data_IF_000583036369
#
_entry.id   IF_000583036369
#
_cell.length_a   1.000
_cell.length_b   1.000
_cell.length_c   1.000
_cell.angle_alpha   90.00
_cell.angle_beta   90.00
_cell.angle_gamma   90.00
#
_symmetry.space_group_name_H-M   'P 1'
#
loop_
_entity.id
_entity.type
_entity.pdbx_description
1 polymer ?
#
# COMPACT_ATOMS: atom_id res chain seq x y z
N UNK A 1 6.65 57.66 81.50
CA UNK A 1 6.82 56.57 83.07
C UNK A 1 5.81 55.75 83.67
N UNK A 2 6.64 54.28 83.39
CA UNK A 2 7.62 53.61 83.34
C UNK A 2 7.58 52.25 83.40
N UNK A 3 8.30 51.63 81.92
CA UNK A 3 8.75 50.36 81.92
C UNK A 3 8.36 49.22 83.06
N UNK A 4 8.15 48.51 82.71
CA UNK A 4 8.80 46.86 83.31
C UNK A 4 8.43 45.74 82.59
N UNK A 5 9.18 45.33 81.31
CA UNK A 5 8.90 44.06 80.74
C UNK A 5 9.66 42.66 81.83
N UNK A 6 8.76 42.22 82.89
CA UNK A 6 9.57 41.05 83.70
C UNK A 6 9.46 39.82 82.50
N UNK A 7 10.41 39.20 81.90
CA UNK A 7 10.97 37.93 81.52
C UNK A 7 10.37 37.66 82.58
N UNK A 8 8.83 36.26 83.07
CA UNK A 8 8.84 35.20 83.99
C UNK A 8 9.71 34.37 83.63
N UNK A 9 10.52 33.58 83.99
CA UNK A 9 11.54 32.91 83.78
C UNK A 9 10.51 31.72 84.33
N UNK A 10 10.42 30.49 83.72
CA UNK A 10 8.86 29.85 83.81
C UNK A 10 8.96 28.63 84.94
N UNK A 11 7.94 28.49 86.04
CA UNK A 11 7.98 27.84 87.20
C UNK A 11 8.93 26.50 87.09
N UNK A 12 9.53 26.24 88.32
CA UNK A 12 9.64 24.23 87.69
C UNK A 12 8.85 23.36 87.32
N UNK A 13 7.40 24.22 87.79
CA UNK A 13 6.18 23.19 87.46
C UNK A 13 5.84 23.41 86.37
N UNK A 14 6.09 24.47 85.51
CA UNK A 14 5.92 24.96 84.27
C UNK A 14 6.47 24.35 83.07
N UNK A 15 8.32 24.33 83.41
CA UNK A 15 9.33 23.22 83.40
C UNK A 15 8.86 21.83 83.35
N UNK A 16 8.66 20.99 83.98
CA UNK A 16 7.99 19.66 84.29
C UNK A 16 6.76 19.73 83.77
N UNK A 17 5.86 20.45 83.26
CA UNK A 17 4.75 20.02 82.34
C UNK A 17 5.00 20.52 81.06
N UNK A 18 5.69 21.45 80.90
CA UNK A 18 6.25 21.20 79.27
C UNK A 18 7.42 20.01 78.57
N UNK A 19 8.22 19.76 79.59
CA UNK A 19 8.99 18.57 79.81
C UNK A 19 8.02 17.69 79.27
N UNK A 20 7.24 17.04 80.07
CA UNK A 20 6.00 16.01 79.87
C UNK A 20 5.47 16.18 78.87
N UNK A 21 4.77 17.17 78.63
CA UNK A 21 3.97 17.52 77.52
C UNK A 21 5.02 17.18 76.00
N UNK A 22 6.03 17.93 75.97
CA UNK A 22 7.17 16.92 75.19
C UNK A 22 7.47 15.42 74.92
N UNK A 23 7.54 15.22 76.24
CA UNK A 23 7.87 13.49 76.19
C UNK A 23 6.62 12.60 75.56
N UNK A 24 5.44 13.18 76.26
CA UNK A 24 4.15 12.47 75.71
C UNK A 24 3.93 12.31 74.00
N UNK A 25 4.12 13.90 73.54
CA UNK A 25 4.10 13.99 72.58
C UNK A 25 5.77 12.68 71.39
N UNK A 26 6.38 13.09 71.66
CA UNK A 26 7.43 12.26 70.91
C UNK A 26 7.05 10.96 71.37
N UNK A 27 6.84 10.56 72.80
CA UNK A 27 5.75 8.75 72.77
C UNK A 27 4.93 8.57 71.82
N UNK A 28 3.86 9.46 71.35
CA UNK A 28 3.19 9.28 70.59
C UNK A 28 3.67 9.33 68.90
N UNK A 29 4.01 10.33 68.76
CA UNK A 29 4.71 10.48 67.11
C UNK A 29 5.89 9.57 66.89
N UNK A 30 6.75 9.03 67.64
CA UNK A 30 7.51 8.62 67.30
C UNK A 30 7.12 6.73 66.92
N UNK A 31 6.02 6.45 67.60
CA UNK A 31 5.69 4.79 67.20
C UNK A 31 4.88 5.16 66.11
N UNK A 32 4.02 6.58 65.50
CA UNK A 32 3.22 6.86 64.82
C UNK A 32 4.38 6.43 62.93
N UNK A 33 5.39 7.38 63.37
CA UNK A 33 6.39 7.77 62.54
C UNK A 33 6.85 6.04 62.14
N UNK A 34 7.22 5.35 62.91
CA UNK A 34 7.88 4.14 62.92
C UNK A 34 6.30 3.05 62.03
N UNK A 35 6.16 3.17 62.43
CA UNK A 35 4.79 2.27 62.25
C UNK A 35 4.36 2.89 60.11
N UNK A 36 4.55 4.05 60.31
CA UNK A 36 3.82 4.57 59.24
C UNK A 36 4.99 4.26 57.99
N UNK A 37 6.16 4.50 58.44
CA UNK A 37 7.71 3.87 57.41
C UNK A 37 7.69 2.26 57.54
N UNK A 38 7.56 1.57 58.21
CA UNK A 38 7.62 0.41 57.63
C UNK A 38 6.36 -0.59 56.93
N UNK A 39 5.22 0.26 57.21
CA UNK A 39 4.09 -0.04 56.07
C UNK A 39 4.38 0.46 55.01
N UNK A 40 4.62 1.63 54.88
CA UNK A 40 5.42 2.05 53.06
C UNK A 40 6.04 1.50 52.35
N UNK A 41 6.99 0.70 53.75
CA UNK A 41 8.28 -0.22 52.82
C UNK A 41 7.85 -1.41 52.80
N UNK A 42 7.18 -2.07 53.91
CA UNK A 42 6.80 -3.40 53.12
C UNK A 42 5.54 -3.24 51.68
N UNK A 43 4.46 -2.60 51.73
CA UNK A 43 4.30 -1.88 51.16
C UNK A 43 4.93 -2.26 49.45
N UNK A 44 6.17 -1.29 49.47
CA UNK A 44 6.78 -1.20 48.61
C UNK A 44 7.51 -2.47 48.11
N UNK A 45 7.55 -3.51 49.25
CA UNK A 45 8.72 -4.28 48.88
C UNK A 45 8.01 -5.76 48.46
N UNK A 46 6.25 -5.38 48.90
CA UNK A 46 5.31 -6.55 48.54
C UNK A 46 5.30 -6.03 46.78
N UNK A 47 5.39 -4.72 46.38
CA UNK A 47 5.26 -4.50 45.08
C UNK A 47 3.90 -3.92 44.92
N UNK A 48 3.10 -3.77 46.09
CA UNK A 48 2.10 -2.94 46.11
C UNK A 48 2.05 -1.29 45.60
N UNK A 49 2.94 -0.27 45.57
CA UNK A 49 3.26 0.51 45.32
C UNK A 49 4.58 0.46 44.15
N UNK A 50 5.15 -0.62 43.66
CA UNK A 50 5.41 -0.13 42.09
C UNK A 50 4.92 -0.60 41.27
N UNK A 51 5.14 0.87 40.24
CA UNK A 51 3.63 0.74 38.93
C UNK A 51 4.56 -0.38 38.33
N UNK A 52 3.06 -1.24 37.44
CA UNK A 52 3.56 -2.14 36.83
C UNK A 52 4.77 -1.91 35.64
N UNK A 53 5.32 -2.73 35.47
CA UNK A 53 6.40 -2.58 34.24
C UNK A 53 5.58 -1.66 32.80
N UNK A 54 5.85 -0.93 32.21
CA UNK A 54 5.79 -1.02 30.73
C UNK A 54 5.01 -2.34 30.19
N UNK A 55 3.92 -2.80 29.37
CA UNK A 55 3.86 -3.80 28.92
C UNK A 55 4.89 -3.79 27.60
N UNK A 56 5.77 -4.37 27.27
CA UNK A 56 6.45 -4.56 26.05
C UNK A 56 5.87 -4.01 24.53
N UNK A 57 5.89 -2.80 23.96
CA UNK A 57 5.28 -2.27 22.92
C UNK A 57 5.53 -3.38 21.98
N UNK A 58 4.84 -4.00 21.65
CA UNK A 58 4.47 -4.74 20.25
C UNK A 58 4.72 -4.32 18.92
N UNK A 59 5.94 -4.70 18.54
CA UNK A 59 6.06 -3.98 16.95
C UNK A 59 5.61 -5.26 16.10
N UNK A 60 4.89 -4.98 15.22
CA UNK A 60 4.47 -5.68 13.86
C UNK A 60 5.34 -6.33 13.06
N UNK A 61 5.33 -7.17 12.55
CA UNK A 61 6.51 -7.80 12.01
C UNK A 61 6.51 -7.82 10.53
N UNK A 62 7.13 -7.06 9.90
CA UNK A 62 7.31 -7.08 8.24
C UNK A 62 8.13 -8.21 7.82
N UNK A 63 7.11 -8.75 6.98
CA UNK A 63 7.60 -10.22 5.96
C UNK A 63 7.70 -9.68 4.36
N UNK A 64 7.94 -10.60 3.58
CA UNK A 64 7.85 -9.88 2.35
C UNK A 64 6.28 -10.86 2.01
N UNK A 65 5.62 -9.80 0.86
CA UNK A 65 4.50 -9.87 0.62
C UNK A 65 4.13 -11.15 -0.57
N UNK A 66 3.22 -12.19 -0.35
CA UNK A 66 2.56 -13.18 -1.29
C UNK A 66 2.59 -12.07 -2.78
N UNK A 67 3.05 -13.28 -3.57
CA UNK A 67 2.88 -12.86 -4.93
C UNK A 67 1.38 -12.56 -5.27
N UNK A 68 0.60 -11.68 -5.86
CA UNK A 68 -0.32 -11.38 -6.08
C UNK A 68 -1.21 -11.84 -6.99
N UNK A 69 -0.61 -13.06 -7.88
CA UNK A 69 -1.74 -13.97 -8.96
C UNK A 69 -1.34 -15.53 -7.95
N UNK A 70 -0.29 -15.66 -6.70
CA UNK A 70 -0.75 -16.55 -6.59
C UNK A 70 -1.52 -17.81 -5.53
N UNK A 71 -2.63 -16.50 -5.76
CA UNK A 71 -3.86 -16.81 -4.92
C UNK A 71 -5.06 -16.60 -5.38
N UNK A 72 -6.43 -16.63 -4.93
CA UNK A 72 -7.56 -16.17 -5.81
C UNK A 72 -8.33 -15.15 -5.39
N UNK A 73 -8.77 -14.23 -5.37
CA UNK A 73 -9.44 -13.18 -5.08
C UNK A 73 -10.82 -13.34 -5.38
N UNK A 74 -12.13 -13.62 -4.81
CA UNK A 74 -13.52 -13.34 -4.52
C UNK A 74 -13.75 -12.14 -4.21
N UNK A 75 -14.47 -11.65 -5.20
CA UNK A 75 -15.02 -10.03 -4.33
C UNK A 75 -17.02 -10.22 -4.42
N UNK A 76 -17.51 -10.01 -3.34
CA UNK A 76 -18.63 -9.91 -3.15
C UNK A 76 -19.12 -8.82 -2.79
N UNK A 77 -20.22 -8.51 -3.09
CA UNK A 77 -20.88 -7.22 -3.09
C UNK A 77 -22.02 -7.27 -1.95
N UNK A 78 -21.67 -6.59 -0.80
CA UNK A 78 -22.76 -6.29 0.75
C UNK A 78 -23.30 -4.66 0.25
N UNK A 79 -23.33 -3.81 -0.75
CA UNK A 79 -23.43 -2.77 -1.01
C UNK A 79 -24.78 -2.15 -0.96
N UNK A 80 -25.38 -3.36 -1.94
CA UNK A 80 -27.10 -3.19 -2.08
C UNK A 80 -26.79 -2.10 -4.10
N UNK A 81 -25.21 -1.79 -3.88
CA UNK A 81 -25.07 -0.89 -5.19
C UNK A 81 -25.10 -1.86 -6.24
N UNK A 82 -25.51 -1.75 -7.71
CA UNK A 82 -25.01 -2.63 -8.51
C UNK A 82 -23.67 -2.53 -9.53
N UNK A 83 -22.96 -3.41 -9.80
CA UNK A 83 -21.86 -3.54 -10.29
C UNK A 83 -20.44 -2.75 -9.72
N UNK A 84 -20.73 -2.61 -8.36
CA UNK A 84 -19.95 -2.43 -7.24
C UNK A 84 -18.55 -3.69 -6.90
N UNK A 85 -19.02 -4.61 -6.88
CA UNK A 85 -17.94 -5.73 -6.75
C UNK A 85 -17.35 -6.06 -8.00
N UNK A 86 -17.59 -5.73 -9.37
CA UNK A 86 -16.99 -5.56 -10.85
C UNK A 86 -16.15 -4.33 -10.78
N UNK A 87 -16.56 -3.43 -10.20
CA UNK A 87 -15.17 -2.60 -10.00
C UNK A 87 -14.48 -2.58 -9.01
N UNK A 88 -14.37 -3.27 -8.14
CA UNK A 88 -13.38 -3.33 -7.46
C UNK A 88 -12.63 -4.49 -8.23
N UNK A 89 -13.13 -5.89 -8.62
CA UNK A 89 -12.51 -6.91 -9.37
C UNK A 89 -11.70 -6.30 -9.90
N UNK A 90 -12.39 -5.72 -11.01
CA UNK A 90 -11.58 -4.68 -12.02
C UNK A 90 -10.41 -3.81 -11.67
N UNK A 91 -10.34 -3.25 -10.09
CA UNK A 91 -9.13 -2.47 -9.71
C UNK A 91 -8.25 -3.82 -9.20
N UNK A 92 -8.95 -4.67 -8.66
CA UNK A 92 -7.76 -5.83 -8.15
C UNK A 92 -6.95 -6.80 -9.43
N UNK A 93 -7.72 -6.63 -10.72
CA UNK A 93 -7.15 -7.45 -11.22
C UNK A 93 -6.16 -6.50 -12.55
N UNK A 94 -6.12 -5.53 -12.44
CA UNK A 94 -5.51 -4.38 -13.04
C UNK A 94 -4.05 -4.78 -11.97
N UNK A 95 -4.04 -4.63 -10.77
CA UNK A 95 -3.01 -5.11 -9.72
C UNK A 95 -2.84 -6.12 -9.46
N UNK A 96 -2.94 -7.07 -11.05
CA UNK A 96 -2.79 -8.27 -11.03
C UNK A 96 -2.96 -9.34 -9.99
N UNK A 97 -4.08 -9.00 -9.56
CA UNK A 97 -4.39 -10.06 -8.73
C UNK A 97 -5.42 -11.04 -9.40
N UNK A 98 -5.05 -12.28 -8.93
CA UNK A 98 -6.11 -13.48 -9.66
C UNK A 98 -7.14 -13.14 -9.30
N UNK A 99 -8.38 -12.84 -9.89
CA UNK A 99 -10.23 -12.66 -9.23
C UNK A 99 -10.56 -14.18 -9.76
N UNK A 100 -10.81 -14.50 -9.01
CA UNK A 100 -12.13 -16.05 -9.20
C UNK A 100 -13.42 -15.77 -9.37
N UNK A 101 -14.14 -15.57 -8.19
CA UNK A 101 -16.14 -15.10 -8.37
C UNK A 101 -15.97 -13.67 -8.25
N UNK A 102 -16.70 -12.94 -8.69
CA UNK A 102 -17.67 -12.02 -8.52
C UNK A 102 -18.80 -12.34 -8.25
N UNK A 103 -19.35 -12.20 -7.07
CA UNK A 103 -20.85 -12.23 -6.58
C UNK A 103 -21.51 -11.29 -5.78
N UNK A 104 -22.85 -11.32 -5.36
CA UNK A 104 -23.47 -10.91 -3.89
C UNK A 104 -23.20 -11.25 -2.93
N UNK A 105 -23.16 -10.88 -1.83
CA UNK A 105 -22.72 -11.35 -0.24
C UNK A 105 -24.13 -12.25 0.17
N UNK A 106 -24.19 -13.26 0.95
CA UNK A 106 -25.56 -13.70 1.75
C UNK A 106 -26.16 -12.36 2.20
N UNK A 107 -27.30 -12.08 2.12
CA UNK A 107 -28.29 -11.73 2.50
C UNK A 107 -28.14 -11.22 3.97
N UNK A 108 -27.73 -11.83 4.78
CA UNK A 108 -27.76 -11.86 6.90
C UNK A 108 -26.19 -11.31 6.30
N UNK A 109 -25.49 -10.79 5.62
CA UNK A 109 -24.37 -9.89 5.64
C UNK A 109 -24.64 -8.52 5.75
N UNK A 110 -24.41 -8.47 6.56
CA UNK A 110 -24.06 -6.79 6.81
C UNK A 110 -22.99 -5.75 7.07
N UNK A 111 -22.51 -5.60 6.21
CA UNK A 111 -21.43 -4.95 6.60
C UNK A 111 -20.87 -3.36 6.22
N UNK A 112 -20.91 -2.88 7.38
CA UNK A 112 -20.55 -1.60 7.38
C UNK A 112 -19.10 -0.61 7.40
N UNK A 113 -18.16 -1.40 6.94
CA UNK A 113 -16.83 -1.11 7.03
C UNK A 113 -17.07 -1.10 5.58
N UNK A 114 -15.71 -0.04 4.68
CA UNK A 114 -15.33 -0.44 3.21
C UNK A 114 -15.20 -1.64 2.73
N UNK A 115 -14.70 -2.84 3.36
CA UNK A 115 -14.67 -4.08 2.97
C UNK A 115 -14.23 -5.03 4.51
N UNK A 116 -14.70 -6.05 4.04
CA UNK A 116 -14.21 -7.22 5.07
C UNK A 116 -13.77 -7.99 4.35
N UNK A 117 -12.20 -8.72 4.77
CA UNK A 117 -11.50 -9.85 3.67
C UNK A 117 -11.42 -10.85 4.76
N UNK A 118 -12.33 -11.62 3.96
CA UNK A 118 -12.80 -13.27 4.58
C UNK A 118 -11.50 -14.47 4.39
N UNK A 119 -10.20 -14.69 5.49
CA UNK A 119 -9.75 -16.07 4.91
C UNK A 119 -9.10 -16.62 5.68
N UNK A 120 -8.72 -17.83 5.51
CA UNK A 120 -8.58 -18.84 6.61
C UNK A 120 -7.05 -19.03 7.41
N UNK A 121 -7.02 -19.52 8.45
CA UNK A 121 -6.02 -19.27 9.40
C UNK A 121 -4.58 -19.20 8.52
N UNK A 122 -4.08 -19.86 7.47
CA UNK A 122 -3.16 -20.03 6.54
C UNK A 122 -2.78 -19.18 5.81
N UNK A 123 -3.75 -18.35 5.62
CA UNK A 123 -4.15 -17.14 4.71
C UNK A 123 -3.76 -15.69 5.07
N UNK A 124 -3.25 -15.41 6.14
CA UNK A 124 -3.23 -14.13 6.70
C UNK A 124 -2.04 -13.06 5.77
N UNK A 125 -1.29 -13.64 5.73
CA UNK A 125 -0.06 -12.36 4.61
C UNK A 125 -1.73 -12.14 3.61
N UNK A 126 -2.10 -13.10 2.88
CA UNK A 126 -2.75 -13.06 1.67
C UNK A 126 -3.84 -11.94 1.51
N UNK A 127 -4.46 -12.12 2.82
CA UNK A 127 -5.71 -11.40 3.20
C UNK A 127 -5.32 -9.74 3.51
N UNK A 128 -3.56 -9.43 4.70
CA UNK A 128 -3.10 -8.19 4.81
C UNK A 128 -2.37 -7.73 3.23
N UNK A 129 -2.44 -8.43 2.08
CA UNK A 129 -2.01 -7.73 1.27
C UNK A 129 -3.00 -7.06 0.19
N UNK A 130 -4.72 -7.96 0.15
CA UNK A 130 -5.57 -7.44 -0.12
C UNK A 130 -6.27 -6.43 0.37
N UNK A 131 -5.82 -6.20 2.43
CA UNK A 131 -6.32 -5.50 2.93
C UNK A 131 -5.55 -3.60 2.34
N UNK A 132 -4.61 -3.48 2.02
CA UNK A 132 -3.67 -2.85 1.84
C UNK A 132 -4.07 -2.45 0.67
N UNK A 133 -4.65 -3.17 -0.27
CA UNK A 133 -5.90 -2.15 -1.27
C UNK A 133 -6.97 -1.33 -1.00
N UNK A 134 -7.34 -1.53 -0.11
CA UNK A 134 -8.78 -0.93 0.33
C UNK A 134 -8.48 -0.32 1.42
N UNK A 135 -8.95 1.18 1.60
CA UNK A 135 -8.50 2.22 2.50
C UNK A 135 -9.96 1.54 3.26
N UNK A 136 -9.63 1.54 5.12
CA UNK A 136 -10.30 1.08 6.33
C UNK A 136 -10.88 -0.63 5.91
N UNK A 137 -10.44 -1.36 5.12
CA UNK A 137 -10.49 -2.45 4.93
C UNK A 137 -10.46 -3.52 6.19
N UNK A 138 -10.94 -4.42 7.06
CA UNK A 138 -11.21 -4.84 7.70
C UNK A 138 -10.69 -6.52 7.30
N UNK A 139 -10.41 -7.35 8.64
CA UNK A 139 -10.04 -8.59 8.43
C UNK A 139 -11.03 -9.67 9.47
N UNK A 140 -11.32 -10.40 8.76
CA UNK A 140 -11.64 -11.23 9.21
C UNK A 140 -11.72 -12.90 8.55
N UNK A 141 -11.32 -13.38 10.36
CA UNK A 141 -10.47 -14.73 9.74
C UNK A 141 -11.89 -15.83 10.05
N UNK A 142 -12.11 -17.02 8.95
CA UNK A 142 -12.86 -18.17 9.04
C UNK A 142 -12.15 -19.42 9.14
N UNK A 143 -12.00 -19.38 10.58
CA UNK A 143 -11.53 -20.88 11.30
C UNK A 143 -11.81 -22.29 10.55
N UNK A 144 -13.07 -22.44 9.73
CA UNK A 144 -12.82 -23.61 9.10
C UNK A 144 -12.89 -23.42 7.89
N UNK A 145 -12.63 -22.47 7.09
CA UNK A 145 -12.44 -22.43 6.04
C UNK A 145 -10.46 -23.16 5.35
N UNK A 146 -10.50 -23.62 4.78
CA UNK A 146 -9.14 -24.39 3.80
C UNK A 146 -9.34 -24.03 2.24
N UNK A 147 -9.89 -23.52 2.15
CA UNK A 147 -9.72 -23.04 0.39
C UNK A 147 -8.35 -22.11 0.67
N UNK A 148 -7.52 -22.05 -0.80
CA UNK A 148 -6.70 -21.22 -1.31
C UNK A 148 -7.26 -19.30 -1.20
N UNK A 149 -8.32 -19.29 -1.39
CA UNK A 149 -8.55 -17.73 -1.86
C UNK A 149 -9.23 -16.94 -0.79
N UNK A 150 -8.88 -16.16 -0.76
CA UNK A 150 -9.62 -14.94 0.26
C UNK A 150 -10.98 -13.99 -0.81
N UNK A 151 -12.37 -13.63 0.57
CA UNK A 151 -13.33 -13.33 -0.36
C UNK A 151 -13.21 -11.93 0.52
N UNK A 152 -12.75 -10.89 -0.65
CA UNK A 152 -13.30 -9.07 -0.50
C UNK A 152 -14.71 -9.37 -0.18
N UNK A 153 -15.47 -8.93 0.60
CA UNK A 153 -16.73 -8.39 1.38
C UNK A 153 -16.79 -7.13 0.99
N UNK A 154 -17.39 -5.94 -0.12
CA UNK A 154 -17.49 -4.56 -0.17
C UNK A 154 -18.64 -4.23 0.41
N UNK A 155 -18.42 -3.41 1.41
CA UNK A 155 -19.51 -2.87 2.35
C UNK A 155 -19.61 -1.53 1.99
N UNK A 156 -20.80 -1.06 3.03
CA UNK A 156 -21.41 0.45 2.49
C UNK A 156 -20.79 1.26 2.87
N UNK A 157 -19.76 1.30 3.73
CA UNK A 157 -18.51 2.12 4.08
C UNK A 157 -17.32 2.38 2.52
N UNK A 158 -17.89 1.73 1.49
CA UNK A 158 -16.67 1.49 0.49
C UNK A 158 -16.83 3.13 -0.39
N UNK A 159 -15.40 3.37 -0.91
CA UNK A 159 -15.20 4.93 -1.57
C UNK A 159 -14.76 4.34 -2.74
N UNK A 160 -13.20 3.68 -2.46
CA UNK A 160 -12.45 3.55 -3.35
C UNK A 160 -11.47 2.43 -3.29
N UNK A 161 -10.64 2.05 -4.11
CA UNK A 161 -9.71 1.31 -4.07
C UNK A 161 -8.35 2.14 -4.35
N UNK A 162 -7.18 2.15 -3.42
CA UNK A 162 -5.89 2.29 -3.72
C UNK A 162 -5.69 2.82 -4.66
N UNK A 163 -5.63 4.19 -4.91
CA UNK A 163 -4.90 3.95 -6.65
C UNK A 163 -3.59 3.00 -7.55
N UNK A 164 -3.97 3.29 -8.94
CA UNK A 164 -2.77 2.66 -9.41
C UNK A 164 -1.25 3.49 -9.36
N UNK A 165 -0.17 2.30 -8.76
CA UNK A 165 1.16 2.97 -8.55
C UNK A 165 0.67 3.94 -10.18
N UNK A 166 1.49 4.87 -10.24
CA UNK A 166 2.69 5.16 -11.40
C UNK A 166 3.03 4.11 -12.20
N UNK A 167 2.76 4.13 -13.61
CA UNK A 167 3.36 3.16 -14.37
C UNK A 167 4.47 3.85 -14.90
N UNK A 168 5.78 3.31 -14.90
CA UNK A 168 6.93 3.50 -15.71
C UNK A 168 7.10 3.68 -16.90
N UNK A 169 7.46 4.83 -17.59
CA UNK A 169 7.71 4.91 -19.04
C UNK A 169 8.96 3.46 -19.31
N UNK A 170 8.31 2.53 -20.59
CA UNK A 170 8.95 1.13 -20.98
C UNK A 170 10.22 1.97 -21.35
N UNK A 171 10.99 0.74 -21.23
CA UNK A 171 12.54 0.65 -21.95
C UNK A 171 12.25 0.79 -23.27
N UNK A 172 13.44 0.80 -24.90
CA UNK A 172 13.04 0.58 -26.04
C UNK A 172 12.90 -1.02 -25.86
N UNK A 173 13.99 -1.40 -25.33
CA UNK A 173 14.01 -3.01 -24.77
C UNK A 173 13.24 -3.75 -24.18
N UNK A 174 11.77 -3.22 -23.58
CA UNK A 174 11.02 -3.75 -23.10
C UNK A 174 9.89 -3.93 -24.64
N UNK A 175 9.87 -2.63 -25.24
CA UNK A 175 8.74 -2.24 -26.18
C UNK A 175 8.65 -3.55 -27.40
N UNK A 176 7.96 -4.09 -27.03
CA UNK A 176 7.59 -5.30 -28.64
C UNK A 176 6.96 -4.62 -29.40
N UNK A 177 7.55 -4.47 -30.83
CA UNK A 177 6.44 -4.19 -31.57
C UNK A 177 6.27 -4.58 -33.15
N UNK A 178 5.26 -4.42 -33.83
CA UNK A 178 5.12 -4.93 -35.57
C UNK A 178 5.28 -3.61 -36.26
N UNK A 179 6.02 -3.73 -37.00
CA UNK A 179 6.50 -2.96 -38.28
C UNK A 179 5.65 -3.00 -39.72
N UNK A 180 4.46 -2.35 -39.77
CA UNK A 180 3.50 -2.44 -41.31
C UNK A 180 4.19 -1.37 -42.21
N UNK A 181 4.13 -1.85 -43.78
CA UNK A 181 4.14 -1.12 -44.77
C UNK A 181 2.61 -0.48 -45.62
N UNK A 182 2.30 0.25 -45.80
CA UNK A 182 0.85 0.77 -46.06
C UNK A 182 2.00 1.61 -47.40
N UNK A 183 2.87 1.77 -48.10
CA UNK A 183 3.49 2.08 -48.87
C UNK A 183 3.74 1.44 -50.14
N UNK A 184 4.03 2.55 -51.61
CA UNK A 184 4.43 1.28 -52.20
C UNK A 184 6.04 1.00 -52.48
N UNK A 185 7.01 1.33 -51.39
CA UNK A 185 8.02 1.55 -51.20
C UNK A 185 8.48 0.24 -50.88
N UNK A 186 9.13 -0.45 -51.62
CA UNK A 186 9.16 -1.84 -51.37
C UNK A 186 10.14 -2.13 -50.36
N UNK A 187 10.30 -3.72 -49.28
CA UNK A 187 11.30 -3.21 -48.24
C UNK A 187 11.59 -2.46 -47.10
N UNK A 188 10.68 -1.39 -47.19
CA UNK A 188 10.44 -0.09 -46.41
C UNK A 188 10.19 -0.45 -45.00
N UNK A 189 9.38 -1.34 -44.69
CA UNK A 189 9.18 -1.82 -43.36
C UNK A 189 10.66 -2.42 -42.17
N UNK A 190 11.15 -3.44 -43.82
CA UNK A 190 12.28 -4.29 -43.11
C UNK A 190 13.50 -3.53 -42.89
N UNK A 191 13.25 -2.07 -43.57
CA UNK A 191 14.61 -1.19 -43.20
C UNK A 191 14.50 -0.34 -41.82
N UNK A 192 13.33 0.31 -41.30
CA UNK A 192 12.75 0.80 -40.67
C UNK A 192 12.97 -0.09 -39.14
N UNK A 193 12.25 -1.42 -39.65
CA UNK A 193 12.61 -2.60 -38.46
C UNK A 193 13.71 -2.88 -37.79
N UNK A 194 14.67 -2.71 -39.16
CA UNK A 194 16.77 -3.11 -38.79
C UNK A 194 16.75 -1.36 -37.66
N UNK A 195 16.54 -0.47 -38.00
CA UNK A 195 16.85 1.06 -37.20
C UNK A 195 16.33 0.73 -35.70
N UNK A 196 15.11 0.42 -36.10
CA UNK A 196 13.94 -0.08 -34.46
C UNK A 196 15.00 -1.04 -33.86
N UNK A 197 15.27 -2.36 -33.91
CA UNK A 197 16.26 -3.23 -33.29
C UNK A 197 17.93 -2.63 -32.96
N UNK A 198 18.33 -1.84 -33.86
CA UNK A 198 19.26 -1.11 -33.47
C UNK A 198 18.82 -0.02 -32.68
N UNK A 199 18.47 0.59 -32.28
CA UNK A 199 17.67 1.05 -31.23
C UNK A 199 17.39 0.31 -30.06
N UNK A 200 17.24 -0.83 -30.00
CA UNK A 200 17.19 -1.73 -28.77
C UNK A 200 15.81 -2.25 -28.70
N UNK A 201 14.23 -1.03 -29.71
CA UNK A 201 13.36 -1.94 -29.85
C UNK A 201 12.93 -3.51 -29.90
N UNK A 202 12.42 -4.28 -29.49
CA UNK A 202 11.88 -5.96 -29.76
C UNK A 202 11.17 -5.96 -31.08
N UNK A 203 11.37 -5.40 -32.26
CA UNK A 203 10.84 -5.64 -33.44
C UNK A 203 10.17 -7.10 -33.80
N UNK A 204 9.17 -7.82 -33.13
CA UNK A 204 8.16 -9.31 -33.71
C UNK A 204 8.35 -9.39 -34.83
N UNK A 205 7.32 -8.97 -35.66
CA UNK A 205 6.50 -9.16 -37.12
C UNK A 205 7.03 -7.83 -38.17
N UNK A 206 7.50 -7.86 -39.34
CA UNK A 206 7.71 -7.50 -40.53
C UNK A 206 6.94 -7.57 -41.83
N UNK A 207 5.78 -7.00 -42.10
CA UNK A 207 4.95 -7.16 -43.48
C UNK A 207 4.32 -6.15 -43.88
N UNK A 208 3.45 -5.96 -45.05
CA UNK A 208 2.18 -5.14 -45.60
C UNK A 208 1.29 -5.26 -44.33
N UNK A 209 0.54 -4.30 -44.35
CA UNK A 209 -0.40 -4.04 -43.27
C UNK A 209 -1.75 -4.71 -43.56
N UNK A 210 -2.47 -5.63 -42.65
CA UNK A 210 -3.01 -6.85 -42.39
C UNK A 210 -4.46 -6.25 -42.84
N UNK A 211 -4.61 -5.00 -42.32
CA UNK A 211 -6.18 -3.92 -42.32
C UNK A 211 -5.99 -3.33 -43.37
N UNK A 212 -4.74 -3.91 -44.31
CA UNK A 212 -4.76 -2.96 -45.94
C UNK A 212 -5.35 -1.30 -45.78
N UNK A 213 -4.68 -0.76 -45.04
CA UNK A 213 -5.22 0.48 -44.84
C UNK A 213 -4.05 1.31 -45.67
N UNK A 214 -4.48 2.69 -45.81
CA UNK A 214 -3.37 3.50 -46.87
C UNK A 214 -3.43 4.82 -45.96
N UNK A 215 -2.45 4.94 -45.32
CA UNK A 215 -1.66 5.85 -44.63
C UNK A 215 -0.81 7.03 -45.14
N UNK A 216 -1.44 7.71 -45.68
CA UNK A 216 -1.14 8.99 -46.24
C UNK A 216 0.16 9.99 -45.09
N UNK A 217 0.16 9.99 -44.04
CA UNK A 217 0.52 11.17 -43.51
C UNK A 217 1.93 9.91 -43.03
N UNK A 218 2.88 10.17 -41.71
CA UNK A 218 4.38 9.91 -41.87
C UNK A 218 4.28 8.24 -41.18
N UNK A 219 3.69 8.46 -40.20
CA UNK A 219 3.27 7.07 -39.32
C UNK A 219 2.40 7.08 -38.59
N UNK A 220 1.23 6.16 -38.37
CA UNK A 220 0.02 5.61 -37.83
C UNK A 220 0.81 4.60 -36.57
N UNK A 221 0.69 4.86 -35.23
CA UNK A 221 0.91 3.66 -34.06
C UNK A 221 -0.57 3.05 -33.62
N UNK A 222 -0.54 1.92 -33.85
CA UNK A 222 -1.88 1.13 -33.28
C UNK A 222 -1.63 0.70 -32.08
N UNK A 223 -2.36 1.30 -31.00
CA UNK A 223 -1.89 0.35 -29.38
C UNK A 223 -3.59 0.32 -29.00
N UNK A 224 -3.00 -0.54 -27.49
CA UNK A 224 -4.36 -1.04 -26.40
C UNK A 224 -4.03 -0.06 -25.18
N UNK A 225 -5.02 -0.21 -24.16
CA UNK A 225 -5.15 0.63 -22.90
C UNK A 225 -3.44 0.25 -22.38
N UNK A 226 -2.73 -0.66 -22.38
CA UNK A 226 -1.62 -1.23 -21.81
C UNK A 226 -0.64 -0.83 -22.48
N UNK A 227 -0.89 -0.33 -23.81
CA UNK A 227 0.16 -0.19 -24.48
C UNK A 227 1.06 0.84 -24.99
N UNK A 228 -0.08 1.91 -24.24
CA UNK A 228 -0.08 3.82 -24.13
C UNK A 228 1.21 4.43 -24.09
N UNK A 229 2.01 3.80 -23.08
CA UNK A 229 3.39 4.12 -22.85
C UNK A 229 4.09 3.99 -24.00
N UNK A 230 4.13 2.94 -24.36
CA UNK A 230 5.35 2.42 -25.40
C UNK A 230 5.23 2.88 -26.87
N UNK A 231 3.61 3.38 -27.17
CA UNK A 231 3.27 4.09 -28.13
C UNK A 231 3.93 5.42 -28.35
N UNK A 232 3.61 6.25 -26.87
CA UNK A 232 4.40 7.10 -26.64
C UNK A 232 5.67 7.62 -27.11
N UNK A 233 6.41 6.22 -26.43
CA UNK A 233 8.27 6.57 -26.48
C UNK A 233 8.03 6.10 -28.08
N UNK A 234 7.57 5.16 -28.91
CA UNK A 234 7.72 4.75 -30.23
C UNK A 234 7.17 6.29 -31.30
N UNK A 235 6.27 6.89 -30.97
CA UNK A 235 6.10 8.31 -31.53
C UNK A 235 6.57 9.20 -31.47
N UNK A 236 8.15 9.45 -30.27
CA UNK A 236 9.62 10.14 -30.29
C UNK A 236 10.93 9.50 -31.12
N UNK A 237 10.52 8.57 -31.77
CA UNK A 237 11.17 7.98 -33.09
C UNK A 237 10.57 8.36 -34.40
N UNK A 238 9.70 8.79 -34.56
CA UNK A 238 9.12 9.23 -35.94
C UNK A 238 8.23 10.46 -35.90
N UNK A 239 8.91 11.48 -36.50
CA UNK A 239 8.29 12.43 -36.88
C UNK A 239 6.86 12.44 -37.43
N UNK A 240 5.94 13.40 -36.47
CA UNK A 240 4.55 13.38 -36.96
C UNK A 240 3.99 12.37 -36.74
N UNK A 241 4.45 10.88 -35.98
CA UNK A 241 3.92 10.22 -35.74
C UNK A 241 2.21 10.25 -34.97
N UNK A 242 1.02 9.92 -35.87
CA UNK A 242 -0.28 9.84 -35.20
C UNK A 242 -0.35 8.40 -34.41
N UNK A 243 -1.38 8.93 -33.17
CA UNK A 243 -1.49 7.71 -32.07
C UNK A 243 -2.82 6.96 -32.14
N UNK A 244 -3.09 5.93 -32.50
CA UNK A 244 -4.41 5.46 -32.41
C UNK A 244 -4.75 4.17 -31.44
N UNK A 245 -5.47 4.38 -30.49
CA UNK A 245 -5.88 3.31 -29.48
C UNK A 245 -7.01 2.49 -30.22
N UNK A 246 -6.44 1.56 -29.79
CA UNK A 246 -7.79 0.93 -31.59
C UNK A 246 -8.78 -0.76 -30.58
N UNK A 247 -8.10 -0.71 -28.99
CA UNK A 247 -9.19 -1.09 -28.13
C UNK A 247 -8.39 -2.91 -27.47
N UNK A 248 -7.46 -2.59 -28.48
CA UNK A 248 -6.26 -4.37 -28.58
C UNK A 248 -6.27 -4.47 -26.74
N UNK A 249 -5.99 -5.87 -26.29
CA UNK A 249 -5.49 -6.10 -25.27
C UNK A 249 -3.91 -6.40 -25.15
N UNK A 250 -3.25 -6.00 -24.25
CA UNK A 250 -1.59 -5.77 -23.88
C UNK A 250 -1.02 -5.04 -24.52
N UNK A 251 0.37 -4.93 -24.30
CA UNK A 251 1.66 -3.79 -24.58
C UNK A 251 1.60 -3.65 -25.94
N UNK A 252 1.74 -4.65 -26.82
CA UNK A 252 2.31 -4.08 -28.32
C UNK A 252 1.39 -3.56 -29.05
N UNK A 253 2.28 -2.63 -29.78
CA UNK A 253 2.51 -1.70 -30.61
C UNK A 253 2.58 -1.95 -32.30
N UNK A 254 1.99 -1.43 -33.28
CA UNK A 254 1.95 -1.76 -34.18
C UNK A 254 2.48 -0.26 -35.22
N UNK A 255 3.35 0.12 -35.80
CA UNK A 255 4.12 0.92 -36.42
C UNK A 255 3.85 0.83 -37.51
N UNK A 256 2.37 1.43 -38.50
CA UNK A 256 2.14 1.39 -39.44
C UNK A 256 2.97 3.10 -40.27
N UNK A 257 3.63 2.12 -41.19
CA UNK A 257 4.52 3.40 -41.80
C UNK A 257 3.87 3.93 -43.09
N UNK A 258 3.57 5.21 -43.43
CA UNK A 258 2.72 5.83 -44.59
C UNK A 258 4.00 6.34 -45.30
N UNK A 259 3.08 7.10 -46.84
CA UNK A 259 3.89 7.55 -47.66
C UNK A 259 4.65 8.81 -47.65
N UNK A 260 4.15 9.83 -46.50
CA UNK A 260 5.10 10.48 -46.40
C UNK A 260 6.07 10.58 -45.14
N UNK A 261 6.32 8.96 -44.73
CA UNK A 261 7.71 8.59 -44.28
C UNK A 261 8.93 8.67 -45.26
N UNK A 262 10.31 9.63 -44.27
CA UNK A 262 11.00 9.96 -44.87
C UNK A 262 12.22 9.53 -44.12
N UNK A 263 11.96 9.11 -42.90
CA UNK A 263 13.36 8.21 -41.47
C UNK A 263 12.88 8.55 -40.53
N UNK A 264 13.23 7.63 -39.23
CA UNK A 264 13.31 7.87 -37.95
C UNK A 264 14.04 9.49 -37.62
N UNK A 265 13.37 10.07 -36.28
CA UNK A 265 13.80 10.85 -35.92
C UNK A 265 15.52 10.49 -35.75
N UNK A 266 16.63 11.73 -35.84
CA UNK A 266 17.89 11.31 -35.31
C UNK A 266 18.20 11.61 -34.37
N UNK A 267 18.43 9.93 -33.67
CA UNK A 267 18.77 9.66 -32.67
C UNK A 267 19.49 10.57 -31.46
N UNK A 268 19.92 11.71 -31.81
CA UNK A 268 20.22 12.56 -30.67
C UNK A 268 19.26 13.51 -30.65
N UNK A 269 18.51 13.76 -31.36
CA UNK A 269 17.25 14.57 -31.27
C UNK A 269 15.82 13.54 -30.10
N UNK A 270 16.22 12.47 -30.13
CA UNK A 270 15.10 11.53 -28.97
C UNK A 270 15.99 11.79 -27.58
N UNK A 271 14.86 12.11 -26.80
CA UNK A 271 14.93 12.05 -25.18
C UNK A 271 15.44 11.21 -24.75
N UNK A 272 16.44 11.01 -24.33
CA UNK A 272 17.16 10.05 -23.35
C UNK A 272 16.10 9.24 -22.17
N UNK A 273 15.83 7.94 -21.80
CA UNK A 273 14.92 7.83 -20.99
C UNK A 273 14.96 7.80 -19.60
N UNK A 274 14.43 8.23 -18.90
CA UNK A 274 14.23 8.91 -18.02
C UNK A 274 15.04 7.11 -16.74
N UNK A 275 15.71 7.93 -15.84
CA UNK A 275 16.42 6.58 -14.76
C UNK A 275 14.73 5.97 -14.26
N UNK A 276 15.06 4.44 -13.67
CA UNK A 276 14.14 3.74 -13.40
C UNK A 276 14.74 3.79 -12.02
N UNK A 277 13.27 4.09 -11.06
CA UNK A 277 13.68 3.63 -9.30
C UNK A 277 13.62 2.69 -9.46
N UNK A 278 14.31 2.06 -8.23
CA UNK A 278 14.21 0.32 -8.06
C UNK A 278 13.06 0.50 -7.37
N UNK A 279 12.51 -0.83 -7.83
CA UNK A 279 11.18 -1.17 -7.45
C UNK A 279 11.66 -2.01 -6.23
N UNK A 280 10.52 -1.32 -4.93
CA UNK A 280 10.57 -2.20 -3.92
C UNK A 280 9.81 -3.23 -3.82
N UNK A 281 10.35 -4.40 -3.00
CA UNK A 281 9.53 -5.70 -2.49
C UNK A 281 8.26 -5.46 -2.13
N UNK A 282 7.62 -5.76 -2.42
CA UNK A 282 5.86 -5.85 -1.43
C UNK A 282 5.89 -6.30 -0.24
N UNK A 283 5.91 -5.64 0.54
CA UNK A 283 5.91 -6.52 2.48
C UNK A 283 4.74 -6.23 2.97
N UNK A 284 4.58 -7.47 3.71
CA UNK A 284 2.98 -6.71 4.61
C UNK A 284 3.55 -6.96 6.08
N UNK A 285 2.67 -5.93 7.43
CA UNK A 285 3.09 -6.41 8.52
C UNK A 285 2.16 -7.24 9.19
N UNK A 286 2.53 -8.40 9.91
CA UNK A 286 1.84 -9.06 10.59
C UNK A 286 1.32 -8.55 11.71
N UNK A 287 0.24 -8.09 12.39
CA UNK A 287 -0.24 -7.88 13.80
C UNK A 287 0.57 -8.49 14.54
N UNK A 288 1.10 -8.32 16.01
CA UNK A 288 1.35 -8.85 17.28
C UNK A 288 0.60 -9.81 17.83
N UNK A 289 0.98 -11.23 17.33
CA UNK A 289 -0.35 -12.62 18.53
C UNK A 289 0.28 -11.95 19.97
N UNK A 290 -1.00 -11.52 20.83
CA UNK A 290 -0.69 -11.32 21.88
C UNK A 290 -0.16 -13.32 22.50
N UNK A 291 0.93 -13.51 22.95
CA UNK A 291 1.37 -14.49 23.67
C UNK A 291 1.17 -14.78 24.67
#
# INVERSE_FOLDING_TARGET
MTEQDLTQEPSPEERRRKHRTRQILIFVTLPGVLLGTATVSAAYSQGWLTPTPPKAACSPQVVPAPKRSSFTVNVLNATGRDGMAATVAKGLSQRKFSIGGISNAPETWYVTQPAVVHYGPKFLDQALLVQQQIPGAELFQDDGRVSKSVDVVVGLGYKEIVPLPPRFDPLPREITMNVYNTTFREGLASTVAKEFKQRGFKVKEVSNDPLKTLQMGTALIRFGEEGDLAAKIVAQHIPKATLLKDGRAGTKVDVVIGNAFTGLTPLAQVPAPAPRPKQATPTVARPCSDN
#
